data_IF_263467282527
#
_entry.id   IF_263467282527
#
_cell.length_a   1.000
_cell.length_b   1.000
_cell.length_c   1.000
_cell.angle_alpha   90.00
_cell.angle_beta   90.00
_cell.angle_gamma   90.00
#
_symmetry.space_group_name_H-M   'P 1'
#
loop_
_entity.id
_entity.type
_entity.pdbx_description
1 polymer ?
#
# COMPACT_ATOMS: atom_id res chain seq x y z
N UNK A 1 21.62 -5.06 28.21
CA UNK A 1 20.79 -6.46 28.12
C UNK A 1 20.13 -6.28 26.81
N UNK A 2 20.46 -7.36 26.42
CA UNK A 2 20.04 -7.21 25.10
C UNK A 2 18.15 -7.51 25.39
N UNK A 3 17.26 -6.47 24.59
CA UNK A 3 15.96 -6.70 24.58
C UNK A 3 15.81 -7.77 23.26
N UNK A 4 14.49 -8.93 23.64
CA UNK A 4 14.54 -9.52 22.60
C UNK A 4 14.15 -9.33 21.38
N UNK A 5 14.62 -9.88 20.11
CA UNK A 5 14.68 -9.44 18.77
C UNK A 5 13.42 -10.63 18.41
N UNK A 6 12.51 -9.45 18.01
CA UNK A 6 10.84 -10.40 17.95
C UNK A 6 11.06 -10.97 16.32
N UNK A 7 11.30 -11.74 15.82
CA UNK A 7 11.00 -12.14 14.36
C UNK A 7 9.19 -12.36 13.74
N UNK A 8 8.94 -11.97 13.23
CA UNK A 8 7.98 -11.73 11.94
C UNK A 8 8.03 -12.71 10.63
N UNK A 9 7.16 -13.74 10.91
CA UNK A 9 7.33 -14.36 9.56
C UNK A 9 5.91 -14.02 8.81
N UNK A 10 5.57 -13.76 7.56
CA UNK A 10 4.23 -14.09 7.51
C UNK A 10 3.77 -15.13 6.74
N UNK A 11 2.87 -15.81 6.86
CA UNK A 11 2.01 -16.67 6.84
C UNK A 11 0.65 -16.52 5.98
N UNK A 12 0.64 -16.68 4.43
CA UNK A 12 -0.25 -16.40 4.02
C UNK A 12 -1.32 -15.32 4.03
N UNK A 13 -0.73 -13.91 3.52
CA UNK A 13 -1.35 -13.18 3.99
C UNK A 13 -1.26 -12.12 5.25
N UNK A 14 -0.64 -13.30 6.19
CA UNK A 14 -0.65 -12.75 7.91
C UNK A 14 0.32 -12.33 8.42
N UNK A 15 0.44 -11.22 9.03
CA UNK A 15 2.16 -11.25 10.40
C UNK A 15 1.67 -12.14 11.34
N UNK A 16 2.27 -13.27 11.83
CA UNK A 16 2.15 -13.70 12.70
C UNK A 16 3.43 -13.74 13.77
N UNK A 17 3.01 -13.43 14.52
CA UNK A 17 4.34 -13.41 16.17
C UNK A 17 4.83 -14.46 16.63
N UNK A 18 6.07 -15.29 16.21
CA UNK A 18 6.64 -16.05 16.95
C UNK A 18 6.86 -16.18 18.30
N UNK A 19 6.61 -16.43 19.05
CA UNK A 19 7.55 -16.75 20.30
C UNK A 19 8.89 -17.69 20.10
N UNK A 20 9.52 -17.67 20.80
CA UNK A 20 11.01 -17.80 21.03
C UNK A 20 11.43 -19.51 20.62
N UNK A 21 10.29 -20.67 21.56
CA UNK A 21 9.73 -21.75 21.31
C UNK A 21 9.33 -22.51 20.25
N UNK A 22 8.70 -21.73 19.24
CA UNK A 22 8.08 -22.19 18.23
C UNK A 22 9.17 -22.26 16.75
N UNK A 23 10.31 -21.46 16.63
CA UNK A 23 11.19 -21.04 16.40
C UNK A 23 12.25 -22.37 16.40
N UNK A 24 12.57 -22.86 17.24
CA UNK A 24 13.43 -23.99 17.60
C UNK A 24 12.77 -24.93 16.94
N UNK A 25 11.49 -24.97 16.84
CA UNK A 25 10.83 -26.50 16.34
C UNK A 25 10.56 -26.87 15.14
N UNK A 26 10.26 -25.37 14.53
CA UNK A 26 10.45 -25.41 12.90
C UNK A 26 11.55 -25.48 12.26
N UNK A 27 12.97 -25.14 12.71
CA UNK A 27 14.16 -25.30 12.24
C UNK A 27 14.64 -27.03 12.07
N UNK A 28 14.34 -28.13 12.99
CA UNK A 28 14.55 -29.50 13.11
C UNK A 28 13.57 -30.10 11.99
N UNK A 29 12.55 -29.28 11.79
CA UNK A 29 11.61 -30.50 10.95
C UNK A 29 12.12 -30.55 8.97
N UNK A 30 12.40 -29.09 9.14
CA UNK A 30 12.96 -29.05 7.50
C UNK A 30 14.40 -30.26 7.16
N UNK A 31 14.97 -30.80 7.87
CA UNK A 31 16.09 -31.12 8.19
C UNK A 31 16.11 -32.36 7.56
N UNK A 32 14.82 -33.24 7.64
CA UNK A 32 15.23 -34.38 6.53
C UNK A 32 13.94 -35.11 5.53
N UNK A 33 13.95 -34.04 5.43
CA UNK A 33 13.13 -34.60 3.36
C UNK A 33 13.91 -33.98 2.32
N UNK A 34 15.08 -34.46 2.36
CA UNK A 34 15.84 -34.47 0.93
C UNK A 34 16.88 -36.05 0.87
N UNK A 35 16.28 -37.05 0.75
CA UNK A 35 16.80 -38.32 0.00
C UNK A 35 15.65 -39.76 -0.15
N UNK A 36 15.34 -39.78 -1.42
CA UNK A 36 15.09 -41.01 -2.05
C UNK A 36 13.52 -40.44 -2.80
N UNK A 37 13.61 -40.07 -4.07
CA UNK A 37 12.81 -40.94 -5.13
C UNK A 37 13.01 -40.73 -6.68
N UNK A 38 14.20 -41.12 -6.84
CA UNK A 38 14.79 -41.71 -8.59
C UNK A 38 13.94 -42.82 -9.06
N UNK A 39 12.63 -42.63 -9.58
CA UNK A 39 11.83 -43.88 -10.28
C UNK A 39 11.22 -43.32 -11.23
N UNK A 40 11.37 -43.13 -12.82
CA UNK A 40 10.62 -43.29 -13.89
C UNK A 40 8.99 -43.34 -14.13
N UNK A 41 8.73 -42.27 -14.87
CA UNK A 41 7.83 -42.57 -16.00
C UNK A 41 7.52 -41.01 -17.25
N UNK A 42 7.62 -41.13 -17.80
CA UNK A 42 7.70 -40.26 -19.25
C UNK A 42 6.30 -40.38 -19.55
N UNK A 43 5.86 -39.21 -19.16
CA UNK A 43 4.57 -38.43 -19.90
C UNK A 43 4.70 -37.20 -20.36
N UNK A 44 4.62 -37.25 -21.53
CA UNK A 44 4.54 -35.86 -22.36
C UNK A 44 3.16 -35.19 -22.17
N UNK A 45 3.93 -33.93 -21.24
CA UNK A 45 3.33 -32.93 -21.39
C UNK A 45 3.26 -31.59 -22.65
N UNK A 46 1.98 -31.03 -22.90
CA UNK A 46 2.66 -29.95 -23.59
C UNK A 46 3.18 -28.66 -23.49
N UNK A 47 3.79 -28.48 -24.70
CA UNK A 47 5.03 -26.95 -24.80
C UNK A 47 3.83 -25.93 -23.80
N UNK A 48 3.83 -25.91 -22.62
CA UNK A 48 3.78 -24.52 -21.51
C UNK A 48 4.48 -23.71 -21.58
N UNK A 49 4.31 -22.28 -22.04
CA UNK A 49 5.46 -21.34 -21.80
C UNK A 49 6.42 -21.53 -20.60
N UNK A 50 7.84 -21.27 -20.39
CA UNK A 50 8.70 -21.57 -19.72
C UNK A 50 8.46 -20.45 -18.77
N UNK A 51 7.87 -20.77 -17.58
CA UNK A 51 8.48 -19.85 -16.57
C UNK A 51 9.48 -18.72 -16.98
N UNK A 52 9.16 -17.55 -16.90
CA UNK A 52 9.85 -16.37 -17.21
C UNK A 52 10.73 -16.43 -15.26
N UNK A 53 12.08 -16.71 -15.48
CA UNK A 53 13.02 -16.86 -14.31
C UNK A 53 13.65 -15.45 -14.33
N UNK A 54 12.88 -14.72 -13.92
CA UNK A 54 13.39 -13.35 -13.56
C UNK A 54 14.23 -13.50 -12.40
N UNK A 55 15.91 -13.21 -12.92
CA UNK A 55 16.86 -13.10 -12.23
C UNK A 55 16.50 -12.43 -11.32
N UNK A 56 17.12 -12.58 -9.86
CA UNK A 56 17.51 -11.56 -9.73
C UNK A 56 18.72 -10.65 -9.53
N UNK A 57 18.81 -8.96 -9.50
CA UNK A 57 18.92 -8.18 -9.98
C UNK A 57 20.43 -8.22 -9.57
N UNK A 58 20.98 -8.89 -10.77
CA UNK A 58 22.41 -8.56 -10.68
C UNK A 58 23.35 -8.00 -9.79
N UNK A 59 24.07 -8.85 -9.05
CA UNK A 59 25.17 -7.78 -8.14
C UNK A 59 25.71 -6.46 -8.82
N UNK A 60 26.32 -6.25 -10.24
CA UNK A 60 26.47 -5.50 -11.23
C UNK A 60 25.51 -4.37 -11.50
N UNK A 61 24.55 -4.40 -11.11
CA UNK A 61 23.31 -3.75 -11.59
C UNK A 61 23.25 -3.25 -10.27
N UNK A 62 23.22 -3.90 -9.24
CA UNK A 62 23.14 -2.66 -8.13
C UNK A 62 24.13 -1.55 -7.74
N UNK A 63 25.28 -1.99 -8.03
CA UNK A 63 26.51 -1.22 -7.58
C UNK A 63 26.50 0.15 -8.78
N UNK A 64 25.73 0.39 -9.82
CA UNK A 64 25.70 1.34 -10.87
C UNK A 64 23.90 2.03 -10.34
N UNK A 65 23.29 1.42 -9.66
CA UNK A 65 22.35 2.76 -8.73
C UNK A 65 23.31 3.79 -8.47
N UNK A 66 22.82 5.03 -8.84
CA UNK A 66 23.56 6.49 -8.16
C UNK A 66 23.12 6.45 -6.53
N UNK A 67 23.57 7.07 -6.08
CA UNK A 67 23.78 7.29 -4.63
C UNK A 67 22.90 8.51 -4.35
N UNK A 68 21.81 8.72 -3.76
CA UNK A 68 21.30 9.54 -3.15
C UNK A 68 21.98 10.06 -2.28
N UNK A 69 23.02 11.33 -2.05
CA UNK A 69 23.77 12.45 -1.24
C UNK A 69 22.67 13.11 -0.47
N UNK A 70 21.68 13.57 -0.93
CA UNK A 70 21.27 14.48 -0.18
C UNK A 70 20.34 13.81 1.15
N UNK A 71 21.11 14.34 2.61
CA UNK A 71 20.63 13.74 4.07
C UNK A 71 19.00 14.19 3.82
N UNK A 72 18.46 12.66 3.88
CA UNK A 72 17.47 12.32 4.54
C UNK A 72 17.16 12.00 5.81
N UNK A 73 16.32 12.89 6.85
CA UNK A 73 16.04 12.52 8.23
C UNK A 73 15.18 11.10 8.82
N UNK A 74 15.80 10.35 9.37
CA UNK A 74 15.23 9.15 9.79
C UNK A 74 13.83 9.50 10.73
N UNK A 75 13.20 8.91 10.11
CA UNK A 75 11.29 8.74 11.03
C UNK A 75 10.61 10.56 10.49
N UNK A 76 9.52 10.10 11.20
CA UNK A 76 8.67 11.05 10.93
C UNK A 76 8.89 12.84 11.85
N UNK A 77 8.97 13.79 10.91
CA UNK A 77 8.92 15.49 11.65
C UNK A 77 7.22 15.71 12.50
N UNK A 78 7.08 15.49 13.58
CA UNK A 78 5.56 16.04 14.19
C UNK A 78 5.75 17.46 14.15
N UNK A 79 4.29 17.34 13.53
CA UNK A 79 3.66 18.77 13.91
C UNK A 79 2.50 18.98 14.71
N UNK A 80 2.45 20.27 15.28
CA UNK A 80 1.65 20.23 16.17
C UNK A 80 -0.33 20.15 15.50
N UNK A 81 -0.35 20.12 14.34
CA UNK A 81 -1.37 20.32 13.61
C UNK A 81 -1.98 18.52 13.39
N UNK A 82 -0.52 17.71 13.22
CA UNK A 82 -0.95 16.32 12.89
C UNK A 82 -1.93 15.63 14.00
N UNK A 83 -2.01 16.51 15.40
CA UNK A 83 -2.80 15.39 16.56
C UNK A 83 -3.55 16.12 16.67
N UNK A 84 -4.32 17.33 15.13
CA UNK A 84 -5.79 18.00 15.84
C UNK A 84 -6.74 16.77 14.65
N UNK A 85 -8.00 17.25 15.41
CA UNK A 85 -8.95 16.13 14.67
C UNK A 85 -9.38 17.05 13.39
N UNK A 86 -9.89 16.24 12.21
CA UNK A 86 -9.94 16.11 11.02
C UNK A 86 -11.38 16.61 10.70
N UNK A 87 -11.41 17.52 9.96
CA UNK A 87 -12.65 17.82 9.69
C UNK A 87 -13.13 17.32 8.12
N UNK A 88 -14.31 17.15 7.47
CA UNK A 88 -14.71 16.75 6.20
C UNK A 88 -14.00 17.89 5.45
N UNK A 89 -13.37 17.11 4.19
CA UNK A 89 -12.99 18.06 3.22
C UNK A 89 -12.87 17.05 1.73
N UNK A 90 -12.99 17.66 1.09
CA UNK A 90 -12.55 17.48 -0.45
C UNK A 90 -11.49 17.78 -0.97
N UNK A 91 -10.37 17.46 -1.76
CA UNK A 91 -9.36 17.83 -2.53
C UNK A 91 -9.14 17.91 -3.79
N UNK A 92 -9.54 18.51 -4.69
CA UNK A 92 -8.93 17.87 -6.34
C UNK A 92 -7.28 17.89 -6.49
N UNK A 93 -6.69 17.18 -6.77
CA UNK A 93 -5.30 17.33 -6.89
C UNK A 93 -4.90 18.14 -7.77
N UNK A 94 -5.53 18.82 -8.66
CA UNK A 94 -5.19 19.53 -9.61
C UNK A 94 -4.71 21.01 -8.51
N UNK A 95 -5.33 21.07 -7.49
CA UNK A 95 -4.95 22.64 -6.87
C UNK A 95 -3.97 22.58 -6.14
N UNK A 96 -2.86 21.46 -6.85
CA UNK A 96 -1.27 21.62 -6.34
C UNK A 96 -0.95 21.09 -4.63
N UNK A 97 -0.15 21.53 -4.33
CA UNK A 97 0.29 21.45 -2.66
C UNK A 97 0.11 22.34 -1.92
N UNK A 98 -0.61 22.01 -0.90
CA UNK A 98 -0.97 23.27 0.22
C UNK A 98 -0.39 22.25 1.94
N UNK A 99 0.77 23.10 2.06
CA UNK A 99 1.75 22.43 3.01
C UNK A 99 0.44 22.72 4.31
N UNK A 100 -0.35 23.62 4.73
CA UNK A 100 -1.24 23.49 5.87
C UNK A 100 -1.86 22.18 5.89
N UNK A 101 -2.11 21.53 4.74
CA UNK A 101 -2.81 20.57 4.98
C UNK A 101 -2.15 19.38 4.61
N UNK A 102 -1.22 19.26 3.41
CA UNK A 102 -0.78 17.85 3.32
C UNK A 102 0.39 18.07 4.05
N UNK A 103 1.29 16.65 4.05
CA UNK A 103 2.84 16.83 4.50
C UNK A 103 3.56 15.95 3.10
N UNK A 104 4.19 16.42 2.58
CA UNK A 104 5.11 15.24 1.66
C UNK A 104 6.16 14.49 2.27
N UNK A 105 6.15 13.01 2.43
CA UNK A 105 6.90 12.06 3.10
C UNK A 105 8.73 12.44 2.48
N UNK A 106 9.33 13.05 3.58
CA UNK A 106 10.82 12.78 3.09
C UNK A 106 11.72 12.26 4.01
N UNK A 107 11.54 11.05 4.47
CA UNK A 107 12.54 10.41 5.44
C UNK A 107 12.48 8.59 4.81
N UNK A 108 13.17 8.28 5.78
CA UNK A 108 13.43 6.68 5.94
C UNK A 108 13.18 5.90 6.80
N UNK A 109 12.60 4.83 7.18
CA UNK A 109 12.74 4.40 7.95
C UNK A 109 12.86 3.05 8.15
N UNK A 110 13.25 2.25 9.54
CA UNK A 110 14.35 0.91 9.28
C UNK A 110 13.37 0.01 8.38
N UNK A 111 13.61 -0.71 7.89
CA UNK A 111 12.79 -1.57 7.36
C UNK A 111 11.52 -2.01 7.36
N UNK A 112 10.54 -2.39 6.50
CA UNK A 112 11.21 -2.45 5.53
C UNK A 112 10.89 -1.67 4.10
N UNK A 113 10.33 -0.72 4.36
CA UNK A 113 10.18 0.55 3.75
C UNK A 113 11.29 0.99 2.38
N UNK A 114 10.85 1.72 1.29
CA UNK A 114 11.67 2.49 0.45
C UNK A 114 12.39 3.56 1.09
N UNK A 115 12.94 4.52 0.97
CA UNK A 115 13.16 5.78 1.29
C UNK A 115 11.78 6.59 0.70
N UNK A 116 11.29 7.20 1.45
CA UNK A 116 10.36 8.35 0.84
C UNK A 116 10.83 9.85 0.25
N UNK A 117 10.72 9.88 -0.56
CA UNK A 117 11.02 11.64 -1.33
C UNK A 117 9.91 12.19 -1.58
N UNK A 118 10.26 13.41 -0.89
CA UNK A 118 9.14 14.72 -1.50
C UNK A 118 9.09 15.19 -2.88
N UNK A 119 10.03 15.27 -3.26
CA UNK A 119 10.35 15.34 -5.03
C UNK A 119 10.00 14.17 -5.63
N UNK A 120 9.71 12.84 -5.23
CA UNK A 120 8.63 11.59 -6.34
C UNK A 120 6.97 12.26 -6.12
N UNK A 121 6.60 13.03 -5.43
CA UNK A 121 5.66 13.76 -5.57
C UNK A 121 5.44 14.96 -6.58
N UNK A 122 4.61 14.35 -7.88
CA UNK A 122 4.82 15.21 -9.04
C UNK A 122 3.46 15.97 -9.37
N UNK A 123 2.93 17.11 -9.31
CA UNK A 123 1.46 17.94 -9.68
C UNK A 123 1.31 18.54 -11.17
N UNK A 124 0.45 18.08 -11.33
CA UNK A 124 -0.61 18.17 -12.79
C UNK A 124 -2.38 18.95 -12.48
N UNK A 125 -2.24 19.63 -13.70
CA UNK A 125 -3.20 20.63 -13.62
C UNK A 125 -4.45 19.51 -13.26
N UNK A 126 -4.67 18.13 -13.13
CA UNK A 126 -5.92 17.38 -13.11
C UNK A 126 -5.59 16.93 -12.24
N UNK A 127 -4.19 16.44 -11.74
CA UNK A 127 -3.54 15.43 -10.94
C UNK A 127 -2.12 15.45 -9.74
N UNK A 128 -2.08 14.76 -8.95
CA UNK A 128 -0.66 14.34 -8.40
C UNK A 128 -0.21 12.89 -9.00
N UNK A 129 0.82 12.52 -9.06
CA UNK A 129 1.59 11.48 -9.47
C UNK A 129 2.68 11.05 -8.72
N UNK A 130 2.40 10.22 -7.66
CA UNK A 130 3.44 9.10 -7.33
C UNK A 130 4.48 8.26 -7.37
N UNK A 131 6.00 8.90 -7.58
CA UNK A 131 6.79 8.09 -8.71
C UNK A 131 7.25 7.16 -7.37
N UNK A 132 7.78 5.77 -8.28
CA UNK A 132 8.36 4.87 -7.21
C UNK A 132 10.14 4.39 -8.39
N UNK A 133 11.46 4.95 -7.53
CA UNK A 133 12.34 4.52 -8.69
C UNK A 133 13.35 3.51 -7.80
N UNK A 134 13.94 2.58 -8.66
CA UNK A 134 15.36 1.97 -8.44
C UNK A 134 16.19 3.16 -8.22
N UNK A 135 16.52 3.80 -7.15
CA UNK A 135 17.67 3.80 -6.79
C UNK A 135 18.04 3.90 -4.91
N UNK A 136 19.51 4.91 -4.92
CA UNK A 136 20.00 4.28 -4.10
C UNK A 136 19.70 5.91 -2.69
N UNK A 137 19.07 5.29 -1.96
CA UNK A 137 19.04 6.52 -0.98
C UNK A 137 19.50 5.85 0.68
N UNK A 138 20.66 6.16 0.99
CA UNK A 138 21.34 6.01 2.20
C UNK A 138 21.57 4.22 2.00
N UNK A 139 21.08 3.54 3.39
CA UNK A 139 20.96 1.65 3.13
C UNK A 139 19.34 1.06 1.84
N UNK A 140 18.67 2.19 1.76
CA UNK A 140 17.57 1.57 0.71
C UNK A 140 17.75 1.51 -0.64
N UNK A 141 17.41 0.57 -1.00
CA UNK A 141 17.84 0.68 -2.78
C UNK A 141 16.23 0.83 -3.82
N UNK A 142 15.45 1.12 -2.93
CA UNK A 142 14.21 2.16 -3.97
C UNK A 142 13.47 3.14 -2.69
N UNK A 143 13.23 4.07 -4.01
CA UNK A 143 12.49 5.63 -3.44
C UNK A 143 11.49 5.38 -3.69
N UNK A 144 10.19 5.81 -3.12
CA UNK A 144 8.82 6.05 -3.58
C UNK A 144 8.45 7.27 -2.72
N UNK A 145 6.86 7.53 -2.88
CA UNK A 145 6.23 8.64 -2.56
C UNK A 145 5.08 7.94 -1.41
N UNK A 146 5.04 9.20 -0.45
CA UNK A 146 4.19 9.15 0.41
C UNK A 146 3.50 10.31 1.00
N UNK A 147 2.46 10.70 0.87
CA UNK A 147 1.64 12.06 0.92
C UNK A 147 0.25 11.76 1.83
N UNK A 148 0.85 12.57 2.45
CA UNK A 148 -0.40 12.75 4.05
C UNK A 148 -1.39 13.57 4.35
N UNK A 149 -2.64 13.42 5.13
CA UNK A 149 -3.21 14.22 5.34
C UNK A 149 -2.91 14.90 6.37
N UNK A 150 -2.75 16.21 6.82
CA UNK A 150 -2.41 16.44 8.23
C UNK A 150 -4.03 16.18 8.97
N UNK A 151 -3.82 16.01 10.35
CA UNK A 151 -5.22 15.98 11.40
C UNK A 151 -5.01 14.18 11.61
N UNK A 152 -5.74 13.99 12.39
CA UNK A 152 -6.62 12.72 12.39
C UNK A 152 -7.95 12.72 12.59
N UNK A 153 -8.40 11.46 11.48
CA UNK A 153 -9.67 11.05 11.01
C UNK A 153 -10.07 9.61 11.63
N UNK A 154 -11.66 10.33 11.86
CA UNK A 154 -12.48 8.85 12.61
C UNK A 154 -13.60 8.56 11.95
N UNK A 155 -14.57 7.56 12.24
CA UNK A 155 -15.33 7.03 12.02
C UNK A 155 -16.19 8.18 10.50
N UNK A 156 -16.19 8.32 9.11
CA UNK A 156 -16.63 8.61 8.30
C UNK A 156 -16.74 7.89 7.18
N UNK A 157 -16.26 8.56 5.75
CA UNK A 157 -16.28 7.76 4.58
C UNK A 157 -15.40 8.91 3.57
N UNK A 158 -14.47 7.90 3.38
CA UNK A 158 -13.20 8.29 2.59
C UNK A 158 -13.27 7.43 1.12
N UNK A 159 -12.82 8.41 0.31
CA UNK A 159 -12.88 8.13 -0.93
C UNK A 159 -12.02 8.91 -1.88
N UNK A 160 -11.40 7.81 -2.66
CA UNK A 160 -10.08 8.20 -3.40
C UNK A 160 -10.40 7.90 -5.29
N UNK A 161 -10.21 8.79 -6.18
CA UNK A 161 -10.28 8.68 -7.89
C UNK A 161 -8.81 8.63 -8.01
N UNK A 162 -8.68 7.26 -8.60
CA UNK A 162 -7.18 6.95 -8.83
C UNK A 162 -7.07 6.29 -9.73
N UNK A 163 -5.63 5.80 -10.58
CA UNK A 163 -5.39 4.90 -11.88
C UNK A 163 -3.85 4.46 -11.09
N UNK A 164 -3.78 3.06 -10.41
CA UNK A 164 -2.60 2.39 -9.06
C UNK A 164 -1.26 2.55 -10.68
N UNK A 165 -0.02 2.00 -10.25
CA UNK A 165 1.26 1.70 -11.15
C UNK A 165 1.01 0.35 -11.38
N UNK A 166 1.21 0.47 -12.25
CA UNK A 166 1.48 -1.11 -13.36
C UNK A 166 2.81 -1.24 -12.57
N UNK A 167 3.29 -3.07 -12.91
CA UNK A 167 4.21 -3.80 -12.56
C UNK A 167 4.19 -4.36 -11.62
N UNK A 168 4.94 -5.65 -11.04
CA UNK A 168 5.27 -6.46 -10.21
C UNK A 168 6.33 -5.90 -9.09
N UNK A 169 5.86 -5.82 -8.24
CA UNK A 169 6.80 -5.40 -7.06
C UNK A 169 6.12 -3.65 -6.55
N UNK A 170 5.25 -3.39 -7.45
CA UNK A 170 4.60 -1.90 -6.79
C UNK A 170 3.33 -2.50 -6.02
N UNK A 171 3.43 -1.34 -4.96
CA UNK A 171 2.10 -1.11 -4.07
C UNK A 171 1.75 0.03 -4.26
N UNK A 172 0.45 0.74 -4.67
CA UNK A 172 -0.62 2.13 -4.66
C UNK A 172 -1.58 1.96 -3.75
N UNK A 173 -1.83 2.89 -2.68
CA UNK A 173 -2.42 2.40 -1.70
C UNK A 173 -3.40 3.89 -1.17
N UNK A 174 -4.41 3.94 -0.96
CA UNK A 174 -5.09 4.75 0.07
C UNK A 174 -5.37 4.28 0.97
N UNK A 175 -4.59 4.46 2.62
CA UNK A 175 -4.94 3.67 3.56
C UNK A 175 -5.31 4.54 4.92
N UNK A 176 -5.75 4.65 5.73
CA UNK A 176 -5.75 5.27 6.80
C UNK A 176 -4.90 4.92 8.34
N UNK A 177 -4.05 5.41 9.20
CA UNK A 177 -3.23 4.82 9.91
C UNK A 177 -2.27 5.86 10.94
N UNK A 178 -2.77 5.06 12.27
CA UNK A 178 -2.41 5.27 13.57
C UNK A 178 -1.33 4.26 14.00
N UNK A 179 -0.41 4.76 15.01
CA UNK A 179 0.53 4.51 15.79
C UNK A 179 1.00 4.84 17.24
N UNK A 180 1.71 4.20 17.88
CA UNK A 180 2.68 4.53 19.33
C UNK A 180 2.64 6.11 18.95
N UNK A 181 3.03 6.59 17.65
CA UNK A 181 4.10 7.47 16.93
C UNK A 181 2.92 8.71 17.28
N UNK A 182 1.86 8.01 17.01
CA UNK A 182 0.53 9.51 17.01
C UNK A 182 0.26 8.91 18.20
N UNK A 183 0.03 8.64 18.84
CA UNK A 183 -0.55 8.58 20.73
C UNK A 183 -1.23 7.66 21.07
N UNK A 184 -1.25 6.24 19.92
CA UNK A 184 -2.34 5.68 19.95
C UNK A 184 -2.03 3.81 19.28
N UNK A 185 -2.04 2.71 19.72
CA UNK A 185 -2.03 1.75 18.98
C UNK A 185 -2.07 1.59 17.87
N UNK A 186 -1.72 0.70 16.90
CA UNK A 186 -1.65 0.65 15.39
C UNK A 186 -2.90 -0.15 14.50
N UNK A 187 -3.97 1.49 14.30
CA UNK A 187 -5.09 0.95 13.62
C UNK A 187 -5.01 1.60 12.23
N UNK A 188 -5.29 0.95 11.68
CA UNK A 188 -5.04 0.92 10.25
C UNK A 188 -6.29 -0.09 9.06
N UNK A 189 -6.62 1.22 8.01
CA UNK A 189 -8.10 0.27 7.03
C UNK A 189 -7.14 0.91 5.44
N UNK A 190 -7.55 -0.50 4.86
CA UNK A 190 -6.27 -0.44 3.41
C UNK A 190 -7.61 -0.42 2.34
N UNK A 191 -6.87 0.26 1.30
CA UNK A 191 -7.32 0.23 0.10
C UNK A 191 -5.60 0.12 -0.85
N UNK A 192 -5.54 -1.24 -1.55
CA UNK A 192 -4.39 -1.24 -1.98
C UNK A 192 -4.60 -2.19 -3.04
N UNK A 193 -3.51 -1.69 -4.16
CA UNK A 193 -3.38 -2.07 -5.75
C UNK A 193 -1.90 -3.01 -6.01
N UNK A 194 -1.43 -4.34 -5.39
CA UNK A 194 -0.45 -4.85 -6.48
C UNK A 194 -0.21 -4.95 -7.95
N UNK A 195 0.91 -4.31 -8.30
CA UNK A 195 1.16 -4.35 -9.76
C UNK A 195 1.48 -5.67 -10.17
N UNK A 196 1.57 -6.63 -9.63
CA UNK A 196 1.86 -7.73 -10.65
C UNK A 196 0.07 -8.07 -10.62
N UNK A 197 -1.33 -7.70 -10.26
CA UNK A 197 -2.40 -8.29 -10.89
C UNK A 197 -2.93 -7.06 -10.59
N UNK A 198 -3.41 -6.79 -11.75
CA UNK A 198 -4.38 -5.45 -11.37
C UNK A 198 -5.61 -5.24 -11.62
N UNK A 199 -6.24 -6.67 -11.75
CA UNK A 199 -7.72 -6.74 -11.90
C UNK A 199 -8.24 -7.36 -10.63
N UNK A 200 -7.72 -6.85 -9.64
CA UNK A 200 -7.58 -7.33 -8.40
C UNK A 200 -7.35 -5.80 -7.66
N UNK A 201 -8.06 -5.60 -6.24
CA UNK A 201 -8.14 -4.73 -5.53
C UNK A 201 -7.86 -5.29 -4.14
N UNK A 202 -7.12 -5.39 -3.26
CA UNK A 202 -6.92 -5.71 -1.84
C UNK A 202 -7.28 -4.21 -1.07
N UNK A 203 -8.10 -5.61 0.08
CA UNK A 203 -8.83 -4.85 1.19
C UNK A 203 -8.03 -5.61 2.47
N UNK A 204 -7.94 -4.98 3.75
CA UNK A 204 -7.62 -4.91 4.80
C UNK A 204 -7.35 -4.22 5.86
N UNK A 205 -7.30 -4.72 7.36
CA UNK A 205 -7.52 -3.46 7.85
C UNK A 205 -6.90 -4.13 9.69
N UNK A 206 -6.46 -2.97 10.32
CA UNK A 206 -5.42 -3.59 11.67
C UNK A 206 -6.04 -2.86 12.62
N UNK A 207 -6.67 -3.37 13.63
CA UNK A 207 -6.88 -3.19 15.44
C UNK A 207 -6.15 -3.38 15.97
N UNK A 208 -5.32 -2.75 17.01
CA UNK A 208 -4.73 -2.53 18.05
C UNK A 208 -3.27 -3.34 17.81
N UNK A 209 -2.88 -3.36 16.17
CA UNK A 209 -1.72 -3.76 15.52
C UNK A 209 -1.96 -5.26 14.56
N UNK A 210 -3.21 -5.96 15.26
CA UNK A 210 -3.55 -7.14 14.76
C UNK A 210 -4.19 -6.87 13.42
N UNK A 211 -3.55 -7.87 12.57
CA UNK A 211 -4.68 -7.92 11.07
C UNK A 211 -5.50 -8.43 10.90
N UNK A 212 -6.58 -7.83 10.45
CA UNK A 212 -8.19 -8.76 9.87
C UNK A 212 -7.63 -9.98 9.31
N UNK A 213 -8.04 -9.62 7.91
CA UNK A 213 -7.45 -10.83 7.00
C UNK A 213 -6.98 -10.07 5.39
N UNK A 214 -6.23 -10.56 4.99
CA UNK A 214 -6.01 -10.26 3.24
C UNK A 214 -7.50 -10.40 2.45
N UNK A 215 -7.87 -9.81 1.76
CA UNK A 215 -9.10 -9.42 0.94
C UNK A 215 -8.96 -9.29 -0.45
N UNK A 216 -8.81 -9.99 -1.47
CA UNK A 216 -8.82 -10.01 -2.96
C UNK A 216 -10.00 -9.76 -3.34
N UNK A 217 -10.45 -8.52 -3.97
CA UNK A 217 -11.80 -8.65 -4.52
C UNK A 217 -11.33 -8.20 -5.93
N UNK A 218 -12.03 -8.75 -6.91
CA UNK A 218 -12.22 -8.87 -8.37
C UNK A 218 -12.25 -7.75 -9.43
N UNK A 219 -11.45 -7.01 -10.11
CA UNK A 219 -12.30 -6.24 -10.57
C UNK A 219 -12.65 -6.72 -12.13
N UNK A 220 -13.72 -6.15 -13.03
CA UNK A 220 -13.97 -6.50 -13.97
C UNK A 220 -13.12 -5.42 -15.09
N UNK A 221 -11.96 -4.78 -14.53
CA UNK A 221 -11.23 -3.93 -15.83
C UNK A 221 -9.54 -4.46 -15.53
N UNK A 222 -8.50 -3.56 -15.59
CA UNK A 222 -7.16 -3.41 -15.14
C UNK A 222 -7.37 -2.09 -14.62
N UNK A 223 -7.30 -1.76 -13.44
CA UNK A 223 -6.83 -0.42 -12.79
C UNK A 223 -6.13 0.09 -13.21
N UNK A 224 -5.03 -0.40 -14.04
CA UNK A 224 -3.51 0.57 -14.24
C UNK A 224 -4.23 1.35 -15.61
N UNK A 225 -5.04 0.92 -16.34
CA UNK A 225 -5.56 1.36 -17.50
C UNK A 225 -6.60 2.59 -17.47
N UNK A 226 -7.50 2.79 -16.61
CA UNK A 226 -8.48 3.44 -16.17
C UNK A 226 -8.35 3.93 -15.09
N UNK A 227 -9.70 5.30 -14.85
CA UNK A 227 -9.40 5.77 -13.53
C UNK A 227 -10.68 5.80 -12.93
N UNK A 228 -11.09 5.07 -11.50
CA UNK A 228 -12.16 4.73 -10.79
C UNK A 228 -12.13 5.32 -9.75
N UNK A 229 -13.33 5.22 -9.42
CA UNK A 229 -13.50 5.61 -7.49
C UNK A 229 -13.65 4.28 -6.34
N UNK A 230 -12.50 4.44 -5.57
CA UNK A 230 -12.41 3.47 -4.42
C UNK A 230 -12.70 4.36 -3.30
N UNK A 231 -13.50 3.56 -2.19
CA UNK A 231 -14.44 4.02 -0.75
C UNK A 231 -14.19 3.11 0.28
N UNK A 232 -14.35 3.52 1.44
CA UNK A 232 -14.66 3.10 2.47
C UNK A 232 -15.44 3.62 3.53
N UNK A 233 -16.68 3.03 4.00
CA UNK A 233 -17.22 3.59 5.02
C UNK A 233 -16.63 2.97 6.07
N UNK A 234 -16.17 3.94 7.61
CA UNK A 234 -15.74 3.21 8.40
C UNK A 234 -16.73 3.74 9.20
N UNK A 235 -17.31 2.79 10.07
CA UNK A 235 -18.30 2.98 11.37
C UNK A 235 -17.78 2.26 12.70
N UNK A 236 -18.25 2.51 14.06
CA UNK A 236 -17.76 2.31 15.46
C UNK A 236 -18.11 0.49 14.67
N UNK A 237 -18.99 -0.71 14.28
CA UNK A 237 -18.91 -1.26 14.07
C UNK A 237 -18.90 -2.23 13.02
N UNK A 238 -18.17 -1.85 11.96
CA UNK A 238 -18.30 -2.00 10.50
C UNK A 238 -17.32 -1.49 9.73
N UNK A 239 -16.78 -1.82 8.44
CA UNK A 239 -15.37 -1.34 7.38
C UNK A 239 -16.80 -2.07 6.56
N UNK A 240 -17.28 -1.05 5.49
CA UNK A 240 -17.37 -1.29 4.12
C UNK A 240 -16.56 -1.24 2.64
N UNK A 241 -16.39 -1.58 1.88
CA UNK A 241 -15.05 -0.96 0.86
C UNK A 241 -16.10 -1.14 -0.35
N UNK A 242 -15.93 -0.41 -1.39
CA UNK A 242 -16.55 0.05 -2.63
C UNK A 242 -15.64 0.07 -3.40
N UNK A 243 -16.66 -0.12 -4.79
CA UNK A 243 -15.82 0.47 -6.24
C UNK A 243 -16.70 0.99 -7.12
N UNK A 244 -16.86 2.03 -7.25
CA UNK A 244 -17.43 3.16 -8.28
C UNK A 244 -18.79 3.35 -7.55
N UNK A 245 -18.97 2.87 -6.82
CA UNK A 245 -19.92 3.06 -5.39
C UNK A 245 -21.00 1.57 -5.43
N UNK A 246 -20.52 0.98 -5.92
CA UNK A 246 -20.47 -0.80 -5.94
C UNK A 246 -20.46 -1.34 -4.57
N UNK A 247 -21.34 -1.82 -3.63
CA UNK A 247 -20.33 -2.42 -2.28
C UNK A 247 -19.55 -3.56 -2.92
N UNK A 248 -18.73 -3.92 -2.27
CA UNK A 248 -17.88 -4.99 -2.54
C UNK A 248 -17.51 -5.89 -1.59
N UNK A 249 -17.41 -5.25 -0.08
CA UNK A 249 -17.09 -5.90 1.06
C UNK A 249 -17.68 -5.68 2.56
N UNK A 250 -18.10 -6.10 3.03
CA UNK A 250 -18.61 -5.56 4.42
C UNK A 250 -17.71 -6.45 5.37
N UNK A 251 -17.27 -5.81 6.38
CA UNK A 251 -16.59 -6.33 7.35
C UNK A 251 -17.03 -6.02 8.79
N UNK A 252 -17.69 -6.55 9.51
CA UNK A 252 -18.02 -6.44 11.31
C UNK A 252 -17.55 -6.73 11.99
N UNK A 253 -17.71 -6.03 13.65
CA UNK A 253 -17.41 -6.63 14.97
C UNK A 253 -16.76 -7.90 15.07
N UNK A 254 -18.30 -8.78 14.52
CA UNK A 254 -18.04 -10.29 14.60
C UNK A 254 -17.07 -11.10 13.80
N UNK A 255 -16.49 -10.30 12.58
CA UNK A 255 -15.42 -11.24 12.21
C UNK A 255 -13.79 -10.99 12.61
N UNK A 256 -13.51 -9.44 13.51
CA UNK A 256 -12.34 -8.97 14.14
C UNK A 256 -13.09 -7.80 14.15
N UNK A 257 -12.46 -7.33 15.63
CA UNK A 257 -12.12 -5.62 16.56
C UNK A 257 -12.08 -4.26 15.33
N UNK A 258 -12.81 -3.50 15.04
CA UNK A 258 -13.12 -2.99 13.87
C UNK A 258 -12.33 -1.45 14.76
N UNK A 259 -10.98 -1.06 13.99
CA UNK A 259 -10.17 0.22 14.78
C UNK A 259 -11.45 1.28 15.09
N UNK A 260 -10.51 1.81 16.08
CA UNK A 260 -11.51 2.77 17.23
C UNK A 260 -10.58 5.00 17.36
N UNK A 261 -9.00 3.94 17.01
CA UNK A 261 -8.15 5.23 17.14
C UNK A 261 -8.38 6.23 15.90
N UNK A 262 -8.57 7.31 15.98
CA UNK A 262 -8.21 8.20 14.75
C UNK A 262 -6.99 7.93 14.35
N UNK A 263 -7.04 7.98 12.72
CA UNK A 263 -5.71 7.71 12.03
C UNK A 263 -6.21 9.00 10.92
N UNK A 264 -4.48 9.08 10.95
CA UNK A 264 -4.40 9.59 9.35
C UNK A 264 -4.60 9.28 8.25
N UNK A 265 -5.12 9.79 7.12
CA UNK A 265 -5.33 9.52 5.34
C UNK A 265 -3.63 9.96 4.98
N UNK A 266 -3.62 8.73 4.42
CA UNK A 266 -2.41 8.64 3.20
C UNK A 266 -2.43 7.91 2.20
N UNK A 267 -1.87 8.51 1.01
CA UNK A 267 -1.71 7.76 -0.31
C UNK A 267 -0.17 7.32 -0.69
N UNK A 268 0.04 6.90 -0.98
CA UNK A 268 1.43 5.97 -1.49
C UNK A 268 1.74 4.82 -2.51
N UNK A 269 2.72 5.21 -3.28
CA UNK A 269 3.31 3.77 -4.12
C UNK A 269 4.90 4.07 -3.73
N UNK A 270 5.23 2.48 -3.44
CA UNK A 270 5.99 1.81 -2.47
C UNK A 270 6.44 0.52 -3.19
N UNK A 271 7.55 -0.45 -2.75
CA UNK A 271 7.56 -1.40 -3.01
C UNK A 271 8.35 -1.64 -2.16
N UNK A 272 8.32 -2.91 -1.05
CA UNK A 272 9.10 -3.62 0.05
C UNK A 272 10.20 -4.47 -0.82
N UNK A 273 10.86 -5.19 0.72
CA UNK A 273 12.01 -6.10 0.45
C UNK A 273 11.61 -7.26 0.26
N UNK A 274 12.68 -8.01 0.15
CA UNK A 274 12.40 -9.80 -0.87
C UNK A 274 11.53 -10.87 0.50
N UNK A 275 11.10 -10.12 1.88
CA UNK A 275 10.72 -10.30 2.55
C UNK A 275 9.21 -10.67 2.25
N UNK A 276 8.91 -9.63 1.87
CA UNK A 276 7.21 -9.45 0.74
C UNK A 276 7.14 -9.52 -0.37
N UNK A 277 8.10 -10.39 -1.04
CA UNK A 277 8.12 -10.45 -2.60
C UNK A 277 7.25 -11.71 -2.97
N UNK A 278 6.72 -12.06 -2.53
CA UNK A 278 5.73 -13.45 -2.29
C UNK A 278 4.31 -13.04 -1.81
N UNK A 279 4.28 -11.57 -1.66
CA UNK A 279 2.64 -10.91 -1.27
C UNK A 279 2.71 -10.03 -2.58
N UNK A 280 3.77 -8.77 -2.88
CA UNK A 280 3.43 -7.77 -3.82
C UNK A 280 4.28 -8.13 -5.60
N UNK A 281 4.93 -9.41 -5.10
CA UNK A 281 5.53 -9.63 -6.11
C UNK A 281 7.44 -9.63 -6.73
N UNK A 282 7.97 -10.42 -7.32
CA UNK A 282 9.50 -9.41 -7.78
C UNK A 282 9.13 -8.15 -8.20
N UNK A 283 10.35 -7.40 -7.98
CA UNK A 283 10.10 -5.88 -8.27
C UNK A 283 10.75 -5.60 -9.79
N UNK A 284 10.06 -6.21 -10.71
CA UNK A 284 10.17 -6.07 -11.91
C UNK A 284 9.54 -4.95 -13.08
N UNK A 285 8.95 -3.86 -11.54
CA UNK A 285 8.55 -2.73 -12.52
C UNK A 285 9.27 -1.62 -13.52
N UNK A 286 8.88 -0.84 -14.16
CA UNK A 286 9.83 -0.08 -14.79
C UNK A 286 9.88 1.02 -13.94
N UNK A 287 11.30 1.37 -13.82
CA UNK A 287 11.92 2.52 -13.48
C UNK A 287 11.43 3.49 -13.94
N UNK A 288 10.72 4.42 -12.32
CA UNK A 288 9.61 5.75 -12.42
C UNK A 288 8.59 5.71 -12.68
N UNK A 289 7.92 4.44 -12.76
CA UNK A 289 6.84 3.92 -12.28
C UNK A 289 6.00 4.63 -11.85
N UNK A 290 4.37 5.37 -12.11
CA UNK A 290 3.44 5.80 -11.03
C UNK A 290 2.14 5.98 -10.71
N UNK A 291 1.59 6.06 -9.65
CA UNK A 291 0.24 5.99 -9.64
C UNK A 291 -0.14 7.31 -9.61
N UNK A 292 -1.12 7.69 -10.36
CA UNK A 292 -1.98 8.69 -10.25
C UNK A 292 -3.40 8.87 -9.84
N UNK A 293 -3.29 10.23 -8.80
CA UNK A 293 -4.57 10.06 -7.81
C UNK A 293 -5.35 11.94 -8.23
N UNK A 294 -6.59 11.91 -8.50
CA UNK A 294 -7.10 12.89 -8.73
C UNK A 294 -8.33 13.47 -8.23
N UNK A 295 -8.67 12.74 -7.17
CA UNK A 295 -9.41 13.22 -5.73
C UNK A 295 -9.68 12.72 -4.92
N UNK A 296 -9.62 13.13 -3.40
CA UNK A 296 -9.76 13.01 -2.38
C UNK A 296 -10.51 13.02 -1.60
N UNK A 297 -11.39 12.56 -0.77
CA UNK A 297 -12.69 13.24 0.15
C UNK A 297 -12.72 12.72 1.28
N UNK A 298 -13.12 13.11 2.43
CA UNK A 298 -13.39 12.67 3.73
C UNK A 298 -15.08 13.03 4.27
N UNK A 299 -15.66 12.44 4.41
CA UNK A 299 -17.18 12.44 5.12
C UNK A 299 -17.08 12.17 6.13
N UNK A 300 -17.08 13.15 7.43
CA UNK A 300 -17.02 12.86 8.73
C UNK A 300 -18.47 12.48 9.06
N UNK A 301 -18.36 11.07 9.80
CA UNK A 301 -19.53 10.53 10.34
C UNK A 301 -21.13 11.44 10.80
N UNK A 302 -21.99 11.72 10.15
CA UNK A 302 -22.69 13.10 10.54
C UNK A 302 -22.86 14.27 9.77
N UNK A 303 -21.70 14.54 9.28
CA UNK A 303 -21.87 15.55 8.47
C UNK A 303 -22.42 15.20 7.03
N UNK A 304 -22.39 16.38 6.35
CA UNK A 304 -23.05 17.11 4.96
C UNK A 304 -22.05 17.61 4.24
N UNK A 305 -21.55 17.14 2.97
CA UNK A 305 -20.80 18.10 2.27
C UNK A 305 -20.68 17.20 1.07
N UNK A 306 -19.50 17.95 -0.08
CA UNK A 306 -19.24 17.68 -1.03
C UNK A 306 -17.97 16.72 -1.38
N UNK A 307 -18.33 15.52 -1.62
CA UNK A 307 -17.16 14.03 -2.21
C UNK A 307 -16.78 14.03 -3.61
N UNK A 308 -15.94 13.33 -3.52
CA UNK A 308 -15.27 12.84 -4.69
C UNK A 308 -16.68 12.30 -5.65
N UNK A 309 -16.82 11.31 -5.40
CA UNK A 309 -18.37 10.48 -5.93
C UNK A 309 -18.91 11.47 -6.56
N UNK A 310 -19.59 13.30 -6.07
CA UNK A 310 -20.33 14.03 -6.58
C UNK A 310 -20.29 14.41 -7.78
N UNK A 311 -18.94 14.04 -8.21
CA UNK A 311 -18.37 14.82 -9.98
C UNK A 311 -17.68 14.02 -10.64
N UNK A 312 -17.90 13.01 -10.30
CA UNK A 312 -16.99 11.71 -10.49
C UNK A 312 -17.63 11.20 -11.39
N UNK A 313 -17.40 10.56 -13.08
CA UNK A 313 -18.10 9.36 -13.40
C UNK A 313 -16.98 9.10 -14.27
N UNK A 314 -17.03 7.67 -14.37
CA UNK A 314 -15.79 6.29 -14.66
C UNK A 314 -16.01 6.52 -15.81
N UNK A 315 -17.49 6.27 -16.70
CA UNK A 315 -17.48 6.23 -17.83
C UNK A 315 -16.98 7.50 -18.82
N UNK A 316 -17.30 8.90 -18.14
CA UNK A 316 -17.09 9.93 -18.76
C UNK A 316 -15.15 9.93 -18.69
N UNK A 317 -14.92 9.85 -17.68
CA UNK A 317 -13.41 10.00 -17.18
C UNK A 317 -12.69 8.81 -18.38
N UNK A 318 -13.28 7.98 -18.62
CA UNK A 318 -12.16 6.64 -19.58
C UNK A 318 -12.96 6.65 -20.49
N UNK A 319 -13.91 7.69 -21.07
CA UNK A 319 -13.97 7.51 -22.67
C UNK A 319 -12.74 7.72 -23.62
N UNK A 320 -11.93 8.40 -23.30
CA UNK A 320 -11.20 9.27 -24.46
C UNK A 320 -9.62 7.99 -23.99
N UNK A 321 -9.46 6.86 -23.00
CA UNK A 321 -8.39 6.19 -23.13
C UNK A 321 -8.43 4.96 -23.28
N UNK A 322 -9.50 4.47 -24.01
CA UNK A 322 -10.00 3.38 -24.56
C UNK A 322 -9.06 3.42 -26.38
N UNK A 323 -8.86 4.20 -26.82
CA UNK A 323 -8.57 4.59 -28.02
C UNK A 323 -7.02 4.91 -28.40
N UNK A 324 -6.45 4.69 -27.33
CA UNK A 324 -4.27 4.97 -26.98
C UNK A 324 -4.32 3.60 -26.73
#
# INVERSE_FOLDING_TARGET
MAGPVFEWLMFVGSWVKLSDDTAARLGAVFGIILIGLLAGSVLTAPVGSAPVVVAPLNPHEEAHLPAEQIPVPEGYPPMASDAAEGASFIHNFGDGHDPTRWYKANMTYPSPHPAWLARHIHFFDDRVELELRRMRVGAKKLAGAEYQRRGLYSFGRVEVVMTPAPGSGTVSALFTHTSEQFGAQHDEIDIEFLGKDLNMVTANYFTDGEPYRYLEIPLPFDASKEVHLYAFDWEPDRIRWYVDGELMHTATHDDHPIPQHPSRIIIQLWSGQEEQFQWHGLPTFEDGTRAAYYCISYLKAGDTGPQCSDTFDPVAANAGRAAN
#
